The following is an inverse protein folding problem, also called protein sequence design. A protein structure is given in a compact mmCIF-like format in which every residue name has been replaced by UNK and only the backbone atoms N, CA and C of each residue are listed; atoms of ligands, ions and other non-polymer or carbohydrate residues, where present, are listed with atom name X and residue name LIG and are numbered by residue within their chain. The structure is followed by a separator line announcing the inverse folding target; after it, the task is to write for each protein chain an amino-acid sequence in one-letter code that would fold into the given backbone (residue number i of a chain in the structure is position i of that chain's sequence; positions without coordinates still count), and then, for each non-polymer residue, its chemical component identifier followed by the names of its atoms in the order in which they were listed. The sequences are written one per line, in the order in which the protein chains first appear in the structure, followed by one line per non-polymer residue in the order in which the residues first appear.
data_IF_622346690481
#
_entry.id   IF_622346690481
#
_cell.length_a   1.000
_cell.length_b   1.000
_cell.length_c   1.000
_cell.angle_alpha   90.00
_cell.angle_beta   90.00
_cell.angle_gamma   90.00
#
_symmetry.space_group_name_H-M   'P 1'
#
loop_
_entity.id
_entity.type
_entity.pdbx_description
1 polymer ?
#
# COMPACT_ATOMS: atom_id res chain seq x y z
N UNK A 1 -45.05 -28.38 34.03
CA UNK A 1 -45.55 -27.48 34.51
C UNK A 1 -44.25 -27.82 35.40
N UNK A 2 -43.49 -26.80 35.80
CA UNK A 2 -41.84 -26.40 37.07
C UNK A 2 -42.70 -26.17 38.17
N UNK A 3 -43.15 -26.98 39.35
CA UNK A 3 -43.50 -26.56 40.76
C UNK A 3 -43.25 -25.35 41.16
N UNK A 4 -44.25 -24.36 41.75
CA UNK A 4 -44.27 -23.36 42.71
C UNK A 4 -42.87 -24.06 43.74
N UNK A 5 -42.87 -24.61 44.05
CA UNK A 5 -41.46 -24.61 45.48
C UNK A 5 -39.91 -24.83 44.66
N UNK A 6 -39.81 -25.08 43.22
CA UNK A 6 -38.59 -24.67 42.68
C UNK A 6 -38.48 -22.94 42.16
N UNK A 7 -39.46 -22.86 41.56
CA UNK A 7 -39.05 -21.62 41.70
C UNK A 7 -39.12 -20.43 42.58
N UNK A 8 -39.69 -21.06 44.12
CA UNK A 8 -39.46 -20.08 45.11
C UNK A 8 -37.97 -20.17 45.47
N UNK A 9 -37.45 -21.62 45.26
CA UNK A 9 -36.02 -22.07 45.74
C UNK A 9 -35.11 -21.42 44.56
N UNK A 10 -35.25 -21.12 43.68
CA UNK A 10 -34.50 -20.21 42.64
C UNK A 10 -34.47 -18.99 42.72
N UNK A 11 -35.72 -17.98 43.38
CA UNK A 11 -35.33 -16.83 44.09
C UNK A 11 -34.28 -16.52 44.91
N UNK A 12 -34.87 -17.32 46.05
CA UNK A 12 -33.98 -17.33 47.47
C UNK A 12 -32.35 -17.66 47.29
N UNK A 13 -32.26 -18.15 46.40
CA UNK A 13 -30.67 -19.00 45.79
C UNK A 13 -29.74 -18.25 45.10
N UNK A 14 -30.55 -17.60 43.81
CA UNK A 14 -29.87 -16.87 42.75
C UNK A 14 -28.83 -16.00 43.38
N UNK A 15 -27.44 -16.15 42.33
CA UNK A 15 -26.73 -15.35 42.47
C UNK A 15 -27.03 -13.97 42.07
N UNK A 16 -27.91 -14.10 40.75
CA UNK A 16 -28.13 -13.23 40.35
C UNK A 16 -28.53 -11.58 41.26
N UNK A 17 -28.24 -10.41 41.29
CA UNK A 17 -28.11 -9.52 42.00
C UNK A 17 -29.40 -8.66 42.33
N UNK A 18 -30.08 -8.31 43.21
CA UNK A 18 -31.67 -7.60 43.23
C UNK A 18 -32.73 -8.38 42.88
N UNK A 19 -32.43 -9.64 41.89
CA UNK A 19 -33.43 -10.66 42.14
C UNK A 19 -34.38 -10.96 43.10
N UNK A 20 -33.25 -11.78 44.05
CA UNK A 20 -33.94 -11.65 45.20
C UNK A 20 -35.21 -10.97 46.17
N UNK A 21 -35.10 -9.19 45.68
CA UNK A 21 -35.68 -8.28 46.49
C UNK A 21 -36.95 -8.27 45.80
N UNK A 22 -37.03 -8.67 44.70
CA UNK A 22 -38.63 -8.75 43.85
C UNK A 22 -39.28 -9.65 44.52
N UNK A 23 -39.24 -11.07 45.18
CA UNK A 23 -39.68 -11.43 45.37
C UNK A 23 -39.88 -11.96 47.21
N UNK A 24 -39.10 -11.12 47.77
CA UNK A 24 -38.91 -11.04 49.48
C UNK A 24 -40.05 -10.57 50.14
N UNK A 25 -40.42 -11.92 50.67
CA UNK A 25 -41.79 -11.56 51.43
C UNK A 25 -41.74 -10.42 52.69
N UNK A 26 -41.10 -10.29 53.41
CA UNK A 26 -40.59 -8.83 54.37
C UNK A 26 -40.53 -7.58 53.53
N UNK A 27 -40.55 -7.67 52.22
CA UNK A 27 -40.54 -5.88 51.82
C UNK A 27 -42.16 -5.41 51.43
N UNK A 28 -42.12 -4.33 51.50
CA UNK A 28 -43.56 -3.77 50.66
C UNK A 28 -43.54 -3.85 49.38
N UNK A 29 -44.33 -3.86 48.79
CA UNK A 29 -45.22 -3.89 47.94
C UNK A 29 -44.55 -3.19 46.95
N UNK A 30 -44.21 -1.87 47.44
CA UNK A 30 -43.77 -0.49 46.38
C UNK A 30 -42.13 -0.81 46.24
N UNK A 31 -41.46 -1.37 46.84
CA UNK A 31 -40.41 -1.50 47.39
C UNK A 31 -40.10 -2.65 46.37
N UNK A 32 -40.79 -3.77 46.06
CA UNK A 32 -40.41 -4.98 45.42
C UNK A 32 -40.84 -4.21 43.91
N UNK A 33 -41.99 -3.34 43.48
CA UNK A 33 -42.06 -2.71 42.08
C UNK A 33 -40.79 -2.01 41.67
N UNK A 34 -40.41 -1.11 42.87
CA UNK A 34 -38.64 -0.45 42.61
C UNK A 34 -37.64 -1.16 42.09
N UNK A 35 -37.43 -2.58 42.49
CA UNK A 35 -36.20 -3.16 42.85
C UNK A 35 -36.55 -4.17 41.57
N UNK A 36 -37.78 -4.21 40.70
CA UNK A 36 -38.53 -5.14 39.56
C UNK A 36 -37.69 -4.15 38.36
N UNK A 37 -38.53 -2.88 38.90
CA UNK A 37 -37.82 -1.70 37.54
C UNK A 37 -36.07 -1.75 37.70
N UNK A 38 -35.36 -1.97 38.85
CA UNK A 38 -34.12 -1.80 38.67
C UNK A 38 -33.73 -2.76 37.62
N UNK A 39 -33.95 -4.05 38.09
CA UNK A 39 -33.25 -5.10 37.58
C UNK A 39 -33.62 -5.39 36.17
N UNK A 40 -34.74 -4.76 35.58
CA UNK A 40 -35.05 -4.38 34.49
C UNK A 40 -33.80 -3.60 33.77
N UNK A 41 -34.37 -2.57 34.12
CA UNK A 41 -33.14 -1.54 33.67
C UNK A 41 -31.59 -1.73 33.58
N UNK A 42 -31.09 -2.47 34.61
CA UNK A 42 -29.49 -2.92 34.46
C UNK A 42 -29.49 -4.29 33.61
N UNK A 43 -30.65 -4.90 33.80
CA UNK A 43 -30.68 -6.06 32.85
C UNK A 43 -30.96 -5.73 31.21
N UNK A 44 -31.19 -4.76 30.25
CA UNK A 44 -31.44 -3.72 29.46
C UNK A 44 -30.06 -3.07 29.21
N UNK A 45 -29.50 -2.16 30.49
CA UNK A 45 -28.20 -1.77 29.99
C UNK A 45 -27.28 -2.41 29.98
N UNK A 46 -27.23 -3.41 30.52
CA UNK A 46 -26.48 -5.04 29.80
C UNK A 46 -25.79 -5.37 28.79
N UNK A 47 -27.35 -6.17 28.48
CA UNK A 47 -27.77 -6.53 27.45
C UNK A 47 -27.52 -5.44 25.68
N UNK A 48 -28.01 -3.66 25.77
CA UNK A 48 -27.33 -2.88 25.19
C UNK A 48 -25.62 -2.96 24.82
N UNK A 49 -24.86 -2.67 26.12
CA UNK A 49 -23.50 -2.79 26.30
C UNK A 49 -23.04 -4.17 25.75
N UNK A 50 -23.53 -5.44 25.99
CA UNK A 50 -23.02 -6.62 25.57
C UNK A 50 -23.31 -6.77 23.93
N UNK A 51 -24.28 -6.30 23.58
CA UNK A 51 -24.68 -5.68 21.81
C UNK A 51 -23.71 -5.40 21.25
N UNK A 52 -23.32 -4.45 21.62
CA UNK A 52 -22.32 -2.54 21.66
C UNK A 52 -21.30 -3.60 21.37
N UNK A 53 -20.88 -4.39 22.05
CA UNK A 53 -19.23 -4.82 22.50
C UNK A 53 -19.68 -6.11 21.67
N UNK A 54 -20.22 -6.72 21.19
CA UNK A 54 -20.26 -7.86 20.44
C UNK A 54 -20.72 -7.31 19.17
N UNK A 55 -21.43 -6.03 18.56
CA UNK A 55 -20.77 -5.17 17.19
C UNK A 55 -19.97 -4.59 16.69
N UNK A 56 -19.06 -3.88 18.44
CA UNK A 56 -17.97 -3.71 18.41
C UNK A 56 -16.41 -4.93 17.68
N UNK A 57 -16.83 -6.29 18.72
CA UNK A 57 -15.77 -7.07 18.61
C UNK A 57 -16.17 -8.25 17.48
N UNK A 58 -17.04 -8.17 16.75
CA UNK A 58 -17.93 -8.82 15.77
C UNK A 58 -17.04 -7.85 14.07
N UNK A 59 -17.25 -6.56 14.50
CA UNK A 59 -16.64 -5.30 13.73
C UNK A 59 -14.87 -5.97 13.03
N UNK A 60 -14.65 -6.59 14.67
CA UNK A 60 -12.98 -7.05 14.81
C UNK A 60 -11.96 -5.89 14.47
N UNK A 61 -11.96 -4.90 14.99
CA UNK A 61 -10.96 -3.95 14.59
C UNK A 61 -9.88 -4.30 13.97
N UNK A 62 -9.55 -3.92 12.98
CA UNK A 62 -8.27 -4.67 12.23
C UNK A 62 -7.23 -4.62 12.70
N UNK A 63 -6.07 -5.09 13.28
CA UNK A 63 -4.99 -4.58 13.17
C UNK A 63 -4.47 -3.94 11.42
N UNK A 64 -5.30 -3.43 11.22
CA UNK A 64 -4.75 -3.16 9.83
C UNK A 64 -3.49 -1.80 10.07
N UNK A 65 -2.10 -2.60 9.70
CA UNK A 65 -1.29 -1.80 9.71
C UNK A 65 -1.39 -0.78 7.83
N UNK A 66 -2.17 0.37 8.18
CA UNK A 66 -2.46 0.93 6.87
C UNK A 66 -1.09 1.85 6.42
N UNK A 67 -0.97 1.54 5.45
CA UNK A 67 0.39 2.21 4.63
C UNK A 67 -0.27 3.47 3.86
N UNK A 68 0.01 4.44 4.47
CA UNK A 68 -0.34 6.01 3.81
C UNK A 68 0.65 6.67 3.18
N UNK A 69 0.66 5.79 1.58
CA UNK A 69 2.32 5.84 0.73
C UNK A 69 2.01 5.46 -0.42
N UNK A 70 2.02 7.22 -0.63
CA UNK A 70 3.24 7.65 -1.78
C UNK A 70 2.71 8.74 -2.19
N UNK A 71 3.43 10.15 -1.03
CA UNK A 71 3.28 11.02 -2.15
C UNK A 71 4.41 11.32 -3.21
N UNK A 72 4.13 11.01 -4.27
CA UNK A 72 4.60 10.98 -5.63
C UNK A 72 3.89 12.22 -5.66
N UNK A 73 4.99 14.09 -5.75
CA UNK A 73 4.91 15.02 -6.73
C UNK A 73 4.54 14.22 -7.80
N UNK A 74 3.60 15.26 -8.35
CA UNK A 74 3.62 15.31 -9.94
C UNK A 74 4.89 15.02 -10.62
N UNK A 75 5.98 15.95 -10.06
CA UNK A 75 7.53 15.34 -10.42
C UNK A 75 8.19 14.60 -9.70
N UNK A 76 8.03 13.41 -9.73
CA UNK A 76 8.99 12.09 -9.16
C UNK A 76 10.13 12.38 -9.03
N UNK A 77 10.70 13.31 -10.03
CA UNK A 77 12.02 13.50 -10.34
C UNK A 77 12.27 14.73 -9.58
N UNK A 78 13.82 15.06 -9.00
CA UNK A 78 13.97 16.10 -8.49
C UNK A 78 15.25 16.52 -9.75
N UNK A 79 14.66 17.35 -10.93
CA UNK A 79 15.08 18.04 -11.50
C UNK A 79 16.30 19.24 -11.31
N UNK A 80 16.14 19.34 -10.25
CA UNK A 80 17.89 20.10 -9.73
C UNK A 80 18.78 19.17 -9.61
N UNK A 81 18.93 18.12 -9.05
CA UNK A 81 19.82 16.95 -9.49
C UNK A 81 20.14 16.65 -10.83
N UNK A 82 19.48 17.22 -12.38
CA UNK A 82 19.49 16.28 -13.09
C UNK A 82 21.14 16.84 -14.04
N UNK A 83 21.09 17.89 -13.50
CA UNK A 83 23.12 18.21 -14.26
C UNK A 83 24.11 17.39 -13.86
N UNK A 84 23.86 17.16 -12.16
CA UNK A 84 24.89 16.63 -11.34
C UNK A 84 24.95 15.06 -11.33
N UNK A 85 23.62 14.75 -11.61
CA UNK A 85 23.36 13.11 -11.77
C UNK A 85 23.77 12.84 -13.29
N UNK A 86 23.50 13.79 -14.55
CA UNK A 86 24.14 13.28 -15.57
C UNK A 86 25.70 13.49 -16.13
N UNK A 87 26.68 14.61 -14.98
CA UNK A 87 27.63 14.49 -14.96
C UNK A 87 28.45 13.67 -14.06
N UNK A 88 27.99 12.65 -13.45
CA UNK A 88 28.35 11.21 -12.83
C UNK A 88 27.92 10.06 -13.46
N UNK A 89 27.23 10.28 -14.25
CA UNK A 89 26.74 8.67 -14.94
C UNK A 89 27.00 8.94 -16.27
N UNK A 90 27.24 9.82 -17.09
CA UNK A 90 27.23 10.48 -18.28
C UNK A 90 28.75 10.77 -18.45
N UNK A 91 29.92 9.88 -18.92
CA UNK A 91 31.23 10.70 -19.42
C UNK A 91 30.98 11.78 -20.52
N UNK A 92 30.29 11.80 -21.16
CA UNK A 92 30.19 12.55 -22.01
C UNK A 92 30.12 13.65 -22.12
N UNK A 93 30.36 15.16 -22.57
CA UNK A 93 30.35 16.55 -22.13
C UNK A 93 29.67 17.05 -23.49
N UNK A 94 28.80 16.52 -24.14
CA UNK A 94 28.54 16.58 -25.54
C UNK A 94 26.95 17.33 -24.88
N UNK A 95 26.33 18.21 -25.41
CA UNK A 95 25.24 18.94 -25.32
C UNK A 95 24.20 18.22 -25.71
N UNK A 96 24.08 17.82 -26.71
CA UNK A 96 23.45 16.56 -27.62
C UNK A 96 22.91 15.55 -26.79
N UNK A 97 24.00 14.89 -26.34
CA UNK A 97 23.72 13.80 -25.69
C UNK A 97 22.98 14.36 -23.99
N UNK A 98 23.06 15.24 -23.44
CA UNK A 98 22.59 15.36 -22.54
C UNK A 98 20.90 16.03 -22.86
N UNK A 99 20.93 16.72 -23.94
CA UNK A 99 19.38 16.86 -24.35
C UNK A 99 18.44 15.84 -24.70
N UNK A 100 19.32 14.72 -25.36
CA UNK A 100 18.71 13.55 -25.32
C UNK A 100 18.61 12.75 -24.17
N UNK A 101 19.07 12.64 -23.12
CA UNK A 101 19.12 12.50 -21.84
C UNK A 101 17.79 12.89 -20.94
N UNK A 102 17.66 14.53 -21.21
CA UNK A 102 16.73 15.09 -20.07
C UNK A 102 15.44 14.55 -20.94
N UNK A 103 15.34 14.58 -22.24
CA UNK A 103 14.16 13.85 -23.06
C UNK A 103 14.02 12.33 -22.58
N UNK A 104 14.80 11.79 -22.62
CA UNK A 104 14.33 10.22 -22.01
C UNK A 104 13.89 10.51 -20.41
N UNK A 105 14.55 11.23 -19.25
CA UNK A 105 14.35 11.33 -18.30
C UNK A 105 12.66 11.68 -18.26
N UNK A 106 12.67 13.02 -19.23
CA UNK A 106 11.25 13.19 -19.41
C UNK A 106 10.34 12.88 -19.52
N UNK A 107 10.64 11.43 -20.81
CA UNK A 107 9.47 10.44 -20.87
C UNK A 107 9.08 9.21 -19.70
N UNK A 108 10.32 9.01 -19.29
CA UNK A 108 9.77 8.32 -17.88
C UNK A 108 9.27 8.67 -16.49
N UNK A 109 9.17 10.11 -16.41
CA UNK A 109 8.91 10.78 -15.46
C UNK A 109 7.13 10.48 -14.81
N UNK A 110 6.65 10.38 -16.35
CA UNK A 110 5.01 10.36 -16.68
C UNK A 110 4.31 9.01 -16.62
N UNK A 111 5.34 8.16 -16.59
CA UNK A 111 5.15 6.62 -16.78
C UNK A 111 4.21 5.57 -15.98
N UNK A 112 3.18 5.23 -17.04
CA UNK A 112 2.82 4.40 -15.86
C UNK A 112 2.02 3.08 -16.99
N UNK A 113 1.89 1.96 -16.12
CA UNK A 113 1.37 0.82 -16.96
C UNK A 113 -0.09 1.20 -17.62
N UNK A 114 -0.07 1.32 -18.98
CA UNK A 114 -1.54 1.78 -19.70
C UNK A 114 -1.12 3.06 -20.21
N UNK A 115 -0.75 3.79 -19.60
CA UNK A 115 -0.43 4.93 -20.14
C UNK A 115 1.33 5.46 -20.93
N UNK A 116 1.16 4.88 -21.81
CA UNK A 116 2.48 5.57 -23.00
C UNK A 116 2.87 6.13 -23.70
N UNK A 117 1.60 7.57 -23.91
CA UNK A 117 1.60 8.13 -24.94
C UNK A 117 2.82 9.22 -24.93
N UNK A 118 3.52 9.24 -23.65
CA UNK A 118 5.07 9.98 -23.38
C UNK A 118 6.38 9.40 -24.06
N UNK A 119 5.92 8.04 -24.05
CA UNK A 119 7.11 7.52 -25.15
C UNK A 119 7.13 7.79 -26.65
N UNK A 120 6.15 8.70 -26.86
CA UNK A 120 6.31 8.90 -28.50
C UNK A 120 7.21 10.02 -28.44
N UNK A 121 7.75 10.60 -27.21
CA UNK A 121 8.32 11.88 -27.27
C UNK A 121 10.20 11.59 -27.65
N UNK A 122 10.43 10.17 -27.67
CA UNK A 122 11.58 9.46 -27.29
C UNK A 122 11.84 8.44 -28.79
N UNK A 123 10.93 8.48 -29.59
CA UNK A 123 10.69 7.62 -30.72
C UNK A 123 11.87 7.61 -31.51
N UNK A 124 12.18 9.44 -31.91
CA UNK A 124 13.37 9.85 -32.84
C UNK A 124 14.42 10.03 -32.07
N UNK A 125 14.63 9.77 -31.22
CA UNK A 125 15.81 10.49 -30.55
C UNK A 125 16.88 9.46 -30.46
N UNK A 126 18.59 9.26 -31.15
CA UNK A 126 19.49 8.80 -30.79
C UNK A 126 19.89 8.17 -29.17
N UNK A 127 19.25 7.12 -29.00
CA UNK A 127 19.10 6.52 -27.46
C UNK A 127 20.81 5.35 -27.25
N UNK A 128 21.27 4.97 -28.63
CA UNK A 128 22.12 4.93 -28.53
C UNK A 128 23.77 5.45 -27.57
N UNK A 129 23.72 6.03 -27.62
CA UNK A 129 24.66 7.09 -26.42
C UNK A 129 23.97 7.05 -25.05
N UNK A 130 23.48 6.43 -24.59
CA UNK A 130 22.63 5.78 -23.31
C UNK A 130 22.84 4.81 -22.85
N UNK A 131 23.93 3.85 -23.38
CA UNK A 131 24.32 2.23 -23.73
C UNK A 131 24.56 2.32 -22.36
N UNK A 132 24.99 1.33 -21.98
CA UNK A 132 24.96 0.23 -20.27
C UNK A 132 24.68 1.83 -19.47
N UNK A 133 23.69 2.40 -19.05
CA UNK A 133 23.48 2.83 -17.94
C UNK A 133 22.20 2.21 -17.47
N UNK A 134 22.42 2.50 -16.31
CA UNK A 134 21.27 1.72 -15.37
C UNK A 134 20.37 2.18 -14.98
N UNK A 135 18.93 2.40 -15.87
CA UNK A 135 17.76 3.53 -15.45
C UNK A 135 17.41 3.30 -13.82
N UNK A 136 17.49 2.24 -13.51
CA UNK A 136 16.95 2.38 -11.64
C UNK A 136 18.06 3.38 -11.05
N UNK A 137 19.54 3.40 -11.05
CA UNK A 137 20.05 3.73 -10.46
C UNK A 137 20.26 4.90 -10.35
N UNK A 138 19.98 5.61 -11.70
CA UNK A 138 19.66 7.04 -11.68
C UNK A 138 18.14 7.57 -11.59
N UNK A 139 17.02 7.12 -11.73
CA UNK A 139 16.30 7.08 -10.83
C UNK A 139 15.79 6.99 -9.52
N UNK A 140 16.90 6.48 -9.07
CA UNK A 140 16.73 6.36 -7.67
C UNK A 140 17.51 7.56 -7.39
N UNK A 141 18.82 8.25 -8.12
CA UNK A 141 19.62 9.26 -7.41
C UNK A 141 19.13 10.76 -7.76
N UNK A 142 18.00 10.90 -8.74
CA UNK A 142 17.26 11.39 -9.24
C UNK A 142 15.68 11.69 -8.21
N UNK A 143 15.54 10.48 -7.59
CA UNK A 143 13.96 10.52 -7.00
C UNK A 143 14.42 12.17 -5.60
N UNK A 144 12.81 12.29 -5.39
CA UNK A 144 12.75 13.05 -3.88
C UNK A 144 13.17 12.55 -2.73
N UNK A 145 14.48 12.92 -2.33
CA UNK A 145 14.57 12.24 -1.09
C UNK A 145 13.25 12.63 0.56
N UNK A 146 13.59 12.09 1.15
CA UNK A 146 12.34 12.19 2.37
C UNK A 146 12.17 13.92 3.00
N UNK A 147 13.80 14.44 3.09
CA UNK A 147 13.41 16.03 3.34
C UNK A 147 12.95 16.72 2.17
N UNK A 148 12.97 16.34 0.80
CA UNK A 148 12.57 17.29 -0.31
C UNK A 148 11.22 17.50 -0.47
N UNK A 149 10.44 16.38 0.65
CA UNK A 149 8.97 16.21 0.34
C UNK A 149 8.26 16.62 1.53
N UNK A 150 8.86 16.29 3.07
CA UNK A 150 8.05 16.42 4.06
C UNK A 150 8.81 18.10 4.53
N UNK A 151 7.67 18.53 5.63
CA UNK A 151 8.33 19.60 6.46
C UNK A 151 8.88 18.97 7.60
N UNK A 152 10.14 19.64 7.98
CA UNK A 152 10.44 19.53 8.97
C UNK A 152 9.81 19.11 10.20
N UNK A 153 9.55 18.19 11.43
CA UNK A 153 8.61 18.39 12.25
C UNK A 153 7.55 18.47 12.56
N UNK A 154 6.58 18.22 11.23
CA UNK A 154 5.53 18.41 10.86
C UNK A 154 4.80 17.03 10.76
N UNK A 155 5.60 15.86 11.02
CA UNK A 155 4.95 14.40 11.13
C UNK A 155 3.86 13.74 12.39
N UNK A 156 3.23 13.71 12.24
CA UNK A 156 2.01 13.48 13.83
C UNK A 156 1.74 11.47 13.35
N UNK A 157 2.18 10.92 14.31
CA UNK A 157 1.46 9.83 14.45
C UNK A 157 0.21 9.53 15.71
N UNK A 158 -1.06 9.09 15.26
CA UNK A 158 -1.82 9.33 16.91
C UNK A 158 -1.45 10.92 17.83
N UNK A 159 -1.74 12.15 17.39
CA UNK A 159 -0.85 13.05 17.89
C UNK A 159 0.10 12.93 18.74
N UNK A 160 1.17 12.30 18.25
CA UNK A 160 2.59 12.49 18.62
C UNK A 160 3.59 12.31 17.67
N UNK A 161 3.91 13.69 17.62
CA UNK A 161 4.93 14.26 16.57
C UNK A 161 6.36 13.23 16.16
N UNK A 162 6.96 13.28 15.19
CA UNK A 162 7.82 12.54 14.91
C UNK A 162 8.75 12.98 13.69
N UNK A 163 9.70 12.54 13.30
CA UNK A 163 10.41 12.81 12.44
C UNK A 163 10.03 12.28 11.21
N UNK A 164 9.92 12.82 10.26
CA UNK A 164 9.14 12.16 9.19
C UNK A 164 10.16 11.16 8.00
N UNK A 165 11.34 11.74 8.09
CA UNK A 165 11.94 10.61 7.84
C UNK A 165 12.48 9.33 8.32
N UNK A 166 12.03 8.99 10.18
CA UNK A 166 11.58 8.01 10.76
C UNK A 166 10.34 7.20 10.39
N UNK A 167 9.23 7.70 9.69
CA UNK A 167 8.50 7.08 9.74
C UNK A 167 8.41 6.63 8.31
N UNK A 168 8.48 7.48 7.24
CA UNK A 168 8.10 7.01 5.59
C UNK A 168 9.81 6.58 4.80
N UNK A 169 10.24 5.20 4.22
CA UNK A 169 10.69 5.00 3.97
C UNK A 169 10.57 4.68 2.16
N UNK A 170 11.57 4.86 1.80
CA UNK A 170 12.11 4.68 0.39
C UNK A 170 11.22 3.53 -0.15
N UNK A 171 10.34 2.88 -1.28
CA UNK A 171 10.27 2.15 -1.80
C UNK A 171 9.63 2.17 -3.43
N UNK A 172 10.23 1.27 -4.38
CA UNK A 172 9.86 0.74 -5.59
C UNK A 172 8.29 0.46 -5.75
N UNK A 173 7.82 1.46 -6.94
CA UNK A 173 6.38 1.06 -7.22
C UNK A 173 6.39 0.69 -8.61
N UNK A 174 4.91 0.40 -9.11
CA UNK A 174 4.37 0.31 -10.36
C UNK A 174 4.47 2.22 -10.64
N UNK A 175 4.45 3.74 -9.79
CA UNK A 175 4.46 4.32 -9.69
C UNK A 175 5.89 5.20 -9.43
N UNK A 176 7.11 4.56 -9.51
CA UNK A 176 8.28 4.93 -9.44
C UNK A 176 8.65 5.19 -8.04
N UNK A 177 9.72 5.27 -7.74
CA UNK A 177 10.64 5.51 -6.06
C UNK A 177 9.36 6.31 -5.31
N UNK A 178 8.65 5.81 -4.28
CA UNK A 178 7.61 6.71 -3.50
C UNK A 178 8.03 6.73 -1.56
N UNK A 179 7.84 7.87 -1.47
CA UNK A 179 8.27 7.54 0.55
C UNK A 179 6.60 7.15 0.95
N UNK A 180 7.26 6.07 1.92
CA UNK A 180 6.15 4.45 2.21
C UNK A 180 6.14 4.32 3.83
N UNK A 181 5.07 5.26 4.36
CA UNK A 181 5.26 5.17 5.75
C UNK A 181 4.16 3.64 6.31
N UNK A 182 4.93 2.76 7.41
CA UNK A 182 4.40 1.35 7.43
C UNK A 182 4.59 0.49 6.48
N UNK A 183 5.49 0.32 4.99
CA UNK A 183 5.99 -0.14 4.44
C UNK A 183 6.58 -1.70 5.29
N UNK A 184 6.61 -3.00 4.53
CA UNK A 184 7.09 -4.27 4.82
C UNK A 184 8.20 -4.47 3.93
N UNK A 185 8.28 -4.26 2.50
CA UNK A 185 9.26 -4.15 1.29
C UNK A 185 10.35 -3.53 1.15
N UNK A 186 10.73 -2.45 1.52
CA UNK A 186 11.89 -1.36 1.48
C UNK A 186 12.67 -2.19 2.54
N UNK A 187 14.54 -2.87 2.35
CA UNK A 187 15.26 -3.07 3.24
C UNK A 187 15.22 -2.41 4.55
N UNK A 188 15.36 -1.20 4.70
CA UNK A 188 14.87 -0.53 5.75
C UNK A 188 13.78 -0.83 6.72
N UNK A 189 12.66 -0.90 5.88
CA UNK A 189 11.31 -1.17 6.85
C UNK A 189 11.48 -2.75 7.23
N UNK A 190 12.15 -3.88 6.76
CA UNK A 190 12.63 -4.91 6.86
C UNK A 190 13.38 -5.01 8.35
N UNK A 191 14.78 -4.22 8.03
CA UNK A 191 15.32 -4.23 9.43
C UNK A 191 14.78 -3.49 10.46
N UNK A 192 13.75 -2.49 10.35
CA UNK A 192 12.76 -2.06 10.97
C UNK A 192 11.89 -3.07 11.81
N UNK A 193 11.04 -3.54 11.05
CA UNK A 193 9.99 -5.18 12.03
C UNK A 193 11.10 -5.93 12.36
N UNK A 194 12.09 -6.52 12.28
CA UNK A 194 13.00 -7.14 13.33
C UNK A 194 13.75 -6.39 14.32
N UNK A 195 13.38 -4.86 14.24
CA UNK A 195 13.72 -4.55 15.40
C UNK A 195 13.01 -3.84 16.48
N UNK A 196 11.65 -3.64 16.02
CA UNK A 196 10.65 -3.44 16.45
C UNK A 196 9.70 -4.32 16.62
N UNK A 197 9.22 -4.74 17.47
CA UNK A 197 7.64 -5.37 17.67
C UNK A 197 6.39 -4.82 17.62
N UNK A 198 6.75 -3.69 17.70
CA UNK A 198 5.06 -2.20 17.41
C UNK A 198 5.41 -2.15 15.95
N UNK A 199 6.19 -2.47 15.18
CA UNK A 199 6.66 -2.37 13.50
C UNK A 199 6.11 -3.51 13.13
N UNK A 200 4.53 -3.31 12.21
CA UNK A 200 4.27 -2.20 11.70
C UNK A 200 3.46 -1.32 12.40
N UNK A 201 3.05 -0.22 12.26
CA UNK A 201 1.89 1.05 13.06
C UNK A 201 0.70 0.56 13.01
N UNK A 202 -0.14 0.38 14.32
CA UNK A 202 -1.51 -0.19 14.15
C UNK A 202 -1.85 0.80 14.88
N UNK A 203 -3.38 1.61 14.75
CA UNK A 203 -4.02 2.42 14.99
C UNK A 203 -5.22 1.16 15.83
N UNK A 204 -5.95 1.80 17.29
CA UNK A 204 -6.49 1.13 17.99
C UNK A 204 -7.62 2.40 18.17
N UNK A 205 -7.92 3.32 17.59
CA UNK A 205 -9.08 4.31 17.71
C UNK A 205 -9.23 4.89 16.44
N UNK A 206 -10.15 5.26 16.48
CA UNK A 206 -10.67 6.24 14.89
C UNK A 206 -10.77 7.52 15.27
N UNK A 207 -10.50 8.50 14.36
CA UNK A 207 -11.05 10.09 14.19
C UNK A 207 -9.38 10.81 13.97
N UNK A 208 -9.79 11.73 13.51
CA UNK A 208 -8.97 12.97 12.61
C UNK A 208 -7.25 13.11 13.28
N UNK A 209 -7.35 12.83 14.53
CA UNK A 209 -6.04 12.95 15.46
C UNK A 209 -5.59 11.55 15.90
N UNK A 210 -6.22 10.64 15.08
CA UNK A 210 -5.48 8.85 15.03
C UNK A 210 -4.78 8.42 14.08
N UNK A 211 -4.44 9.07 12.90
CA UNK A 211 -4.09 8.68 11.82
C UNK A 211 -2.41 9.16 11.87
N UNK A 212 -2.17 8.98 10.22
CA UNK A 212 -1.02 10.09 10.33
C UNK A 212 -1.71 11.18 9.89
N UNK A 213 -0.43 12.44 10.61
CA UNK A 213 -0.55 13.28 9.95
C UNK A 213 0.58 14.15 9.30
N UNK A 214 0.47 14.23 7.90
CA UNK A 214 1.67 14.87 7.33
C UNK A 214 1.78 16.71 6.47
N UNK A 215 2.39 17.70 6.62
CA UNK A 215 2.76 18.58 6.17
C UNK A 215 3.90 18.15 4.58
N UNK A 216 3.35 18.37 3.63
CA UNK A 216 4.10 18.71 2.53
C UNK A 216 3.96 19.19 1.71
N UNK A 217 5.64 19.51 1.61
CA UNK A 217 5.96 20.93 0.77
C UNK A 217 6.44 20.56 -0.63
N UNK A 218 6.13 21.14 -1.39
CA UNK A 218 6.29 21.07 -2.95
C UNK A 218 7.05 22.69 -3.87
N UNK A 219 8.37 21.94 -3.45
CA UNK A 219 9.31 23.24 -4.08
C UNK A 219 9.04 23.22 -5.74
N UNK A 220 8.97 24.37 -6.63
CA UNK A 220 8.49 24.86 -8.11
C UNK A 220 9.93 24.86 -8.60
N UNK A 221 11.41 25.11 -7.84
CA UNK A 221 12.65 24.62 -8.41
C UNK A 221 12.83 23.23 -8.48
N UNK A 222 12.33 22.07 -7.90
CA UNK A 222 12.64 20.94 -8.30
C UNK A 222 11.72 20.21 -9.14
N UNK A 223 11.06 20.75 -10.21
CA UNK A 223 10.02 20.67 -11.30
C UNK A 223 10.69 20.75 -12.42
N UNK A 224 10.13 20.36 -13.23
CA UNK A 224 10.70 19.88 -14.53
C UNK A 224 10.23 21.13 -15.05
N UNK A 225 11.40 21.62 -15.91
CA UNK A 225 11.37 23.24 -16.65
C UNK A 225 9.71 23.43 -17.55
N UNK A 226 9.44 24.39 -18.08
CA UNK A 226 7.82 24.27 -18.58
C UNK A 226 7.03 23.28 -18.30
N UNK A 227 6.64 22.33 -16.60
CA UNK A 227 5.75 22.10 -16.44
C UNK A 227 4.19 22.76 -16.92
N UNK A 228 3.23 22.18 -17.27
CA UNK A 228 1.80 22.75 -17.43
C UNK A 228 0.96 21.88 -16.22
N UNK A 229 1.63 21.07 -15.55
CA UNK A 229 0.66 20.19 -14.73
C UNK A 229 0.23 21.02 -13.64
N UNK A 230 -0.91 20.49 -13.15
CA UNK A 230 -1.48 21.26 -11.76
C UNK A 230 -0.04 20.56 -10.69
N UNK A 231 0.45 21.93 -9.79
CA UNK A 231 1.36 21.16 -8.84
C UNK A 231 -0.05 20.52 -7.76
N UNK A 232 0.93 19.39 -7.14
CA UNK A 232 0.35 18.55 -6.25
C UNK A 232 0.67 17.31 -5.80
N UNK A 233 0.26 16.00 -5.51
CA UNK A 233 0.56 14.63 -5.04
C UNK A 233 -0.08 14.08 -5.52
N UNK A 234 0.22 12.95 -5.64
CA UNK A 234 -0.03 11.56 -5.86
C UNK A 234 -0.33 10.75 -4.33
N UNK A 235 -1.10 10.50 -3.83
CA UNK A 235 -1.01 9.41 -2.97
C UNK A 235 -1.81 8.04 -3.11
N UNK A 236 -1.50 7.34 -2.50
CA UNK A 236 -1.90 5.72 -2.72
C UNK A 236 -1.98 5.13 -1.49
N UNK A 237 -3.63 4.46 -1.33
CA UNK A 237 -3.45 4.05 0.33
C UNK A 237 -3.67 2.13 -0.46
N UNK A 238 -2.60 1.56 0.47
CA UNK A 238 -2.71 0.37 -0.05
C UNK A 238 -2.50 -0.69 1.03
N UNK A 239 -2.69 -2.09 1.26
CA UNK A 239 -2.14 -3.34 2.22
C UNK A 239 -1.21 -3.33 2.72
N UNK A 240 -0.01 -3.35 3.78
CA UNK A 240 1.18 -3.25 3.43
C UNK A 240 1.85 -4.42 2.83
N UNK A 241 1.52 -5.93 2.29
CA UNK A 241 1.79 -6.62 1.77
C UNK A 241 1.60 -6.93 0.11
N UNK A 242 0.55 -5.24 -0.21
CA UNK A 242 0.33 -5.26 -1.52
C UNK A 242 1.40 -4.12 -2.14
N UNK A 243 1.31 -4.42 -3.36
CA UNK A 243 2.96 -3.72 -4.22
C UNK A 243 2.39 -2.27 -4.35
N UNK A 244 1.02 -2.65 -5.25
CA UNK A 244 0.31 -1.05 -5.97
C UNK A 244 -0.71 -0.84 -5.77
N UNK A 245 -1.53 -0.16 -5.59
CA UNK A 245 -2.91 0.18 -5.81
C UNK A 245 -3.20 1.50 -6.79
N UNK A 246 -4.49 2.06 -6.83
CA UNK A 246 -4.99 3.36 -7.57
C UNK A 246 -4.35 4.44 -6.81
N UNK A 247 -3.79 5.31 -7.14
CA UNK A 247 -3.61 6.99 -6.74
C UNK A 247 -4.35 8.06 -6.95
N UNK A 248 -4.44 8.05 -5.73
CA UNK A 248 -5.44 9.79 -5.72
C UNK A 248 -4.35 10.84 -6.29
N UNK A 249 -4.47 11.60 -7.16
CA UNK A 249 -4.21 13.19 -6.67
C UNK A 249 -4.87 14.02 -5.57
N UNK A 250 -4.18 14.58 -5.12
CA UNK A 250 -4.43 15.96 -3.88
C UNK A 250 -3.56 17.13 -4.60
N UNK A 251 -4.35 17.77 -4.72
CA UNK A 251 -3.90 19.24 -4.99
C UNK A 251 -3.05 20.08 -4.02
N UNK A 252 -1.79 21.01 -4.29
CA UNK A 252 -1.09 21.95 -3.64
C UNK A 252 -1.80 23.02 -3.22
N UNK A 253 -1.74 23.11 -1.95
CA UNK A 253 -2.77 24.13 -1.17
C UNK A 253 -3.78 23.87 -0.54
N UNK A 254 -3.95 22.65 -0.76
CA UNK A 254 -5.14 22.01 0.44
C UNK A 254 -4.95 21.51 1.43
N UNK A 255 -5.65 21.29 2.24
CA UNK A 255 -6.00 20.31 3.47
C UNK A 255 -6.61 19.37 2.92
N UNK A 256 -6.46 17.94 3.47
CA UNK A 256 -7.08 16.96 2.53
C UNK A 256 -7.15 15.42 3.46
N UNK A 257 -8.22 15.13 4.21
CA UNK A 257 -8.46 14.53 5.19
C UNK A 257 -9.32 12.88 4.53
N UNK A 258 -8.33 12.27 4.62
CA UNK A 258 -8.73 10.44 4.02
C UNK A 258 -9.21 9.72 4.76
N UNK A 259 -10.67 9.72 4.70
CA UNK A 259 -10.96 8.18 6.06
C UNK A 259 -11.43 7.20 5.17
N UNK A 260 -10.58 6.28 6.39
CA UNK A 260 -10.14 5.25 5.70
C UNK A 260 -11.07 4.24 6.40
N UNK A 261 -11.91 3.01 5.78
CA UNK A 261 -12.50 2.29 6.03
C UNK A 261 -11.94 0.59 6.15
N UNK A 262 -11.17 0.44 6.54
CA UNK A 262 -10.96 -1.01 6.29
C UNK A 262 -11.70 -2.26 5.93
N UNK A 263 -11.53 -2.93 4.63
CA UNK A 263 -12.74 -3.87 4.48
C UNK A 263 -12.14 -5.61 4.54
N UNK A 264 -12.17 -6.59 5.51
CA UNK A 264 -11.46 -7.76 5.06
C UNK A 264 -12.65 -9.02 4.77
N UNK A 265 -11.95 -9.57 3.89
CA UNK A 265 -12.78 -10.22 3.16
C UNK A 265 -12.36 -11.73 3.19
N UNK A 266 -13.10 -12.49 3.81
CA UNK A 266 -12.52 -14.03 4.35
C UNK A 266 -12.53 -14.91 3.28
N UNK A 267 -12.43 -16.14 3.20
CA UNK A 267 -13.18 -17.27 2.27
C UNK A 267 -13.36 -18.36 3.70
N UNK A 268 -14.59 -19.15 3.51
CA UNK A 268 -14.54 -19.84 4.36
C UNK A 268 -14.00 -21.03 4.37
N UNK A 269 -13.11 -22.25 5.10
CA UNK A 269 -12.43 -23.11 4.77
C UNK A 269 -13.31 -24.08 4.21
N UNK A 270 -14.34 -24.76 4.18
CA UNK A 270 -15.26 -25.07 4.01
C UNK A 270 -15.89 -25.55 2.56
N UNK A 271 -15.27 -24.05 2.22
CA UNK A 271 -15.14 -23.80 0.54
C UNK A 271 -14.05 -24.71 -0.30
N UNK A 272 -12.92 -24.79 0.74
CA UNK A 272 -11.85 -25.27 0.03
C UNK A 272 -12.06 -26.73 -0.30
N UNK A 273 -13.36 -27.50 -0.48
CA UNK A 273 -13.78 -28.76 -1.09
C UNK A 273 -13.99 -28.36 -2.39
N UNK A 274 -14.80 -27.32 -2.67
CA UNK A 274 -15.00 -27.06 -3.93
C UNK A 274 -13.91 -26.98 -4.70
N UNK A 275 -13.97 -27.47 -6.44
CA UNK A 275 -12.87 -27.61 -7.05
C UNK A 275 -12.54 -26.18 -7.24
N UNK A 276 -11.19 -25.90 -7.87
CA UNK A 276 -10.66 -24.88 -8.43
C UNK A 276 -11.56 -23.77 -9.40
N UNK A 277 -11.76 -24.66 -9.91
CA UNK A 277 -12.56 -24.27 -11.64
C UNK A 277 -14.08 -23.80 -11.19
N UNK A 278 -14.58 -24.44 -10.29
CA UNK A 278 -15.85 -23.94 -9.89
C UNK A 278 -16.19 -23.04 -8.82
N UNK A 279 -15.33 -22.29 -7.72
CA UNK A 279 -15.15 -21.44 -6.93
C UNK A 279 -14.43 -20.36 -7.62
N UNK A 280 -13.62 -20.30 -8.71
CA UNK A 280 -12.83 -19.26 -9.34
C UNK A 280 -12.19 -18.84 -8.49
N UNK A 281 -11.43 -18.83 -7.28
CA UNK A 281 -10.46 -18.25 -6.12
C UNK A 281 -9.48 -19.57 -6.08
N UNK A 282 -7.99 -19.27 -5.47
CA UNK A 282 -7.09 -19.92 -4.71
C UNK A 282 -6.98 -19.88 -3.31
N UNK A 283 -6.95 -20.96 -2.94
CA UNK A 283 -6.10 -21.26 -0.97
C UNK A 283 -4.64 -21.31 -1.32
N UNK A 284 -4.27 -21.00 -0.36
CA UNK A 284 -2.67 -20.61 -0.03
C UNK A 284 -2.37 -22.17 -0.21
N UNK A 285 -1.36 -22.22 -1.12
CA UNK A 285 -0.85 -23.36 -1.88
C UNK A 285 -1.43 -23.91 -2.48
N UNK A 286 -2.70 -23.80 -3.40
CA UNK A 286 -3.54 -23.88 -4.38
C UNK A 286 -3.17 -23.34 -5.53
N UNK A 287 -1.83 -22.27 -5.38
CA UNK A 287 -1.35 -21.35 -6.60
C UNK A 287 -0.15 -22.13 -7.34
N UNK A 288 -1.29 -22.80 -8.55
CA UNK A 288 -0.02 -23.21 -9.68
C UNK A 288 0.06 -22.27 -11.01
N UNK A 289 -0.07 -21.09 -10.47
CA UNK A 289 0.21 -19.57 -11.63
C UNK A 289 1.91 -19.69 -12.25
N UNK A 290 1.91 -19.84 -13.37
CA UNK A 290 3.03 -20.21 -13.80
C UNK A 290 3.95 -18.84 -13.88
N UNK A 291 3.19 -17.64 -13.53
CA UNK A 291 3.70 -16.39 -13.75
C UNK A 291 3.69 -15.65 -12.65
N UNK A 292 2.93 -16.48 -11.26
CA UNK A 292 2.87 -15.83 -9.71
C UNK A 292 3.76 -16.53 -8.61
N UNK A 293 4.69 -16.11 -8.31
CA UNK A 293 5.96 -16.16 -7.49
C UNK A 293 5.23 -15.86 -5.92
N UNK A 294 4.98 -16.72 -4.80
CA UNK A 294 4.88 -16.55 -3.94
C UNK A 294 5.96 -16.44 -3.53
N UNK A 295 6.24 -16.02 -1.77
CA UNK A 295 7.44 -16.33 -0.84
C UNK A 295 7.02 -16.49 0.41
N UNK A 296 6.87 -16.73 1.94
CA UNK A 296 6.57 -17.05 3.31
C UNK A 296 6.69 -14.95 3.27
N UNK A 297 7.30 -14.39 3.37
CA UNK A 297 7.15 -12.81 2.95
C UNK A 297 6.37 -11.67 2.03
N UNK A 298 5.88 -12.73 0.99
CA UNK A 298 4.77 -12.36 0.06
C UNK A 298 3.74 -13.06 -0.22
N UNK A 299 2.44 -12.81 0.93
CA UNK A 299 1.65 -13.86 0.43
C UNK A 299 0.68 -13.23 -1.11
N UNK A 300 -0.28 -14.47 -0.90
CA UNK A 300 -1.24 -14.10 -2.08
C UNK A 300 -1.97 -13.22 -2.22
N UNK A 301 -1.55 -12.28 -3.20
CA UNK A 301 -2.76 -10.62 -2.86
C UNK A 301 -3.24 -10.94 -4.64
N UNK A 302 -4.19 -10.82 -4.62
CA UNK A 302 -4.92 -10.44 -6.55
C UNK A 302 -4.09 -9.06 -6.77
N UNK A 303 -3.66 -8.18 -6.11
CA UNK A 303 -3.02 -7.29 -6.63
C UNK A 303 -1.59 -7.61 -7.20
N UNK A 304 -1.00 -7.82 -6.07
CA UNK A 304 0.59 -8.22 -6.36
C UNK A 304 0.55 -9.34 -7.81
N UNK A 305 -0.30 -10.22 -7.56
CA UNK A 305 -0.79 -11.02 -8.72
C UNK A 305 -0.94 -9.85 -10.25
N UNK A 306 -1.60 -9.24 -10.34
CA UNK A 306 -1.65 -8.10 -11.51
C UNK A 306 -0.27 -7.46 -11.76
N UNK A 307 0.30 -7.16 -10.69
CA UNK A 307 1.17 -6.53 -10.79
C UNK A 307 2.78 -7.35 -11.64
N UNK A 308 2.44 -8.47 -11.21
CA UNK A 308 3.64 -9.79 -11.81
C UNK A 308 2.80 -9.72 -13.49
N UNK A 309 2.17 -9.82 -13.35
CA UNK A 309 1.32 -9.66 -14.49
C UNK A 309 1.76 -8.78 -15.96
N UNK A 310 1.46 -7.42 -15.00
CA UNK A 310 2.33 -6.07 -15.80
C UNK A 310 3.56 -6.15 -16.13
N UNK A 311 4.53 -6.77 -15.31
CA UNK A 311 5.86 -7.18 -15.40
C UNK A 311 6.26 -7.49 -16.22
N UNK A 312 5.56 -9.14 -16.11
CA UNK A 312 5.77 -10.36 -17.12
C UNK A 312 5.60 -9.78 -18.41
N UNK A 313 4.27 -8.80 -18.46
CA UNK A 313 3.88 -8.30 -19.75
C UNK A 313 4.39 -7.54 -20.69
N UNK A 314 5.47 -6.88 -20.00
CA UNK A 314 6.31 -5.91 -20.26
C UNK A 314 7.74 -6.63 -20.74
N UNK A 315 7.95 -7.48 -20.03
CA UNK A 315 9.63 -8.96 -20.52
C UNK A 315 9.21 -9.57 -21.56
N UNK A 316 8.09 -10.62 -21.72
CA UNK A 316 7.54 -11.30 -22.25
C UNK A 316 7.79 -11.20 -23.72
N UNK A 317 6.90 -9.56 -24.47
CA UNK A 317 6.69 -8.71 -25.63
C UNK A 317 8.22 -9.19 -25.92
N UNK A 318 9.33 -8.85 -25.42
CA UNK A 318 11.02 -8.38 -25.62
C UNK A 318 11.28 -10.26 -26.06
N UNK A 319 10.99 -11.44 -25.24
CA UNK A 319 11.58 -12.40 -25.20
C UNK A 319 10.73 -13.11 -26.51
N UNK A 320 9.85 -12.68 -27.10
CA UNK A 320 9.24 -13.14 -28.32
C UNK A 320 9.83 -12.29 -29.39
N UNK A 321 10.58 -11.63 -29.85
CA UNK A 321 11.17 -10.91 -31.03
C UNK A 321 12.73 -10.85 -30.90
N UNK A 322 13.28 -11.01 -29.23
CA UNK A 322 15.04 -11.57 -29.84
C UNK A 322 14.92 -12.90 -30.03
N UNK A 323 13.91 -14.20 -29.68
CA UNK A 323 13.84 -15.35 -30.39
C UNK A 323 13.54 -15.40 -31.90
N UNK A 324 12.78 -13.92 -31.97
CA UNK A 324 13.14 -13.96 -33.80
C UNK A 324 13.87 -13.88 -34.81
N UNK A 325 14.93 -13.13 -33.95
CA UNK A 325 16.19 -12.74 -34.33
C UNK A 325 17.60 -13.79 -33.88
N UNK A 326 17.72 -14.03 -32.47
CA UNK A 326 18.25 -15.47 -32.62
C UNK A 326 17.57 -16.48 -32.75
N UNK A 327 18.09 -17.23 -34.04
CA UNK A 327 17.42 -18.38 -34.82
C UNK A 327 17.89 -19.94 -33.91
N UNK A 328 17.15 -20.61 -33.95
CA UNK A 328 17.28 -22.21 -33.56
C UNK A 328 18.47 -22.34 -32.49
N UNK A 329 18.05 -22.45 -30.93
CA UNK A 329 19.18 -22.76 -30.10
C UNK A 329 18.56 -22.96 -28.95
N UNK A 330 17.90 -24.62 -28.64
CA UNK A 330 17.30 -24.91 -27.67
C UNK A 330 18.02 -24.77 -26.30
N UNK A 331 17.11 -23.54 -25.61
CA UNK A 331 17.74 -23.40 -24.32
C UNK A 331 16.71 -22.85 -23.17
N UNK A 332 17.35 -22.89 -21.77
CA UNK A 332 16.28 -23.58 -20.96
C UNK A 332 16.00 -22.27 -20.16
N UNK A 333 14.47 -22.67 -20.16
CA UNK A 333 13.60 -21.42 -19.23
C UNK A 333 14.86 -20.80 -17.89
N UNK A 334 15.34 -19.35 -18.70
CA UNK A 334 16.20 -18.49 -17.67
C UNK A 334 15.22 -18.18 -16.54
N UNK A 335 15.23 -18.32 -15.49
CA UNK A 335 14.63 -17.33 -13.89
C UNK A 335 14.96 -16.15 -13.67
N UNK A 336 14.61 -15.43 -13.94
CA UNK A 336 15.39 -13.94 -13.38
C UNK A 336 14.44 -13.35 -12.60
N UNK A 337 14.55 -13.44 -11.45
CA UNK A 337 14.19 -12.99 -10.23
C UNK A 337 14.54 -11.66 -10.27
N UNK A 338 13.90 -10.19 -10.86
CA UNK A 338 14.34 -9.26 -10.74
C UNK A 338 13.40 -8.53 -9.39
N UNK A 339 14.46 -8.23 -8.14
CA UNK A 339 13.49 -7.38 -7.07
C UNK A 339 13.69 -6.24 -7.58
N UNK A 340 13.62 -5.44 -8.60
CA UNK A 340 13.74 -4.31 -9.03
C UNK A 340 12.75 -3.71 -9.81
N UNK A 341 11.43 -3.00 -8.91
CA UNK A 341 10.34 -2.48 -9.84
C UNK A 341 10.77 -1.19 -11.09
N UNK A 342 11.64 -0.85 -10.45
CA UNK A 342 12.07 0.68 -11.33
C UNK A 342 12.64 0.72 -12.77
N UNK A 343 13.07 -0.17 -13.19
CA UNK A 343 13.46 -0.63 -14.51
C UNK A 343 12.30 -0.89 -15.73
N UNK A 344 11.25 -1.77 -15.17
CA UNK A 344 10.39 -2.76 -15.75
C UNK A 344 9.01 -1.88 -16.81
N UNK A 345 9.28 -0.68 -16.62
CA UNK A 345 7.69 0.07 -17.01
C UNK A 345 8.54 0.43 -18.40
N UNK A 346 9.28 -0.24 -19.49
CA UNK A 346 9.31 0.15 -21.00
C UNK A 346 8.64 -0.37 -21.88
N UNK A 347 8.13 0.07 -23.24
CA UNK A 347 7.46 -0.38 -24.04
C UNK A 347 8.03 -0.52 -25.13
N UNK A 348 7.36 -1.59 -25.36
CA UNK A 348 7.88 -2.26 -26.89
C UNK A 348 8.38 -1.47 -28.42
N UNK A 349 8.01 -0.22 -28.20
CA UNK A 349 8.88 0.69 -29.10
C UNK A 349 10.35 1.07 -28.35
N UNK A 350 10.04 1.69 -27.47
CA UNK A 350 11.35 2.39 -26.78
C UNK A 350 12.38 1.37 -25.99
N UNK A 351 11.56 0.15 -25.97
CA UNK A 351 12.81 -1.03 -25.74
C UNK A 351 13.38 -1.95 -26.68
N UNK A 352 12.69 -1.61 -27.84
CA UNK A 352 13.31 -2.68 -29.57
C UNK A 352 14.28 -1.52 -29.66
N UNK A 353 14.23 -0.02 -29.38
CA UNK A 353 15.03 0.69 -30.13
C UNK A 353 15.88 0.91 -28.76
N UNK A 354 15.94 1.05 -27.48
CA UNK A 354 17.02 0.79 -26.22
C UNK A 354 17.28 -0.85 -26.78
N UNK A 355 17.08 -2.18 -26.74
CA UNK A 355 17.41 -2.94 -27.52
C UNK A 355 18.68 -3.14 -28.06
N UNK A 356 17.86 -2.42 -29.35
CA UNK A 356 18.74 -2.49 -30.59
C UNK A 356 20.02 -1.64 -30.99
N UNK A 357 19.84 -0.46 -30.09
CA UNK A 357 20.38 0.76 -29.97
C UNK A 357 21.93 0.60 -28.53
N UNK A 358 21.51 0.13 -27.33
CA UNK A 358 21.96 -0.34 -26.03
C UNK A 358 22.37 -1.70 -26.03
N UNK A 359 22.35 -2.63 -26.98
CA UNK A 359 22.65 -4.03 -27.32
C UNK A 359 23.89 -4.01 -28.45
#
# INVERSE_FOLDING_TARGET
MVPRSTWRTFWEKTTIHGVRNTSDPTMEIFERVIWFFIVCCFTSGSLYCLLYYLEDFNSQVTKTVLSFDCPLQHNRINWEKIDDVIDEHISFRNSEVRDTFKEFIGAFEGLRFGKFEDLSRIENLNLKSLRGIDVSDILEDLSMNCHDVFENNLCYWKGIQYDCCDLFFEEKTEAGVCLVFNSIFSDESRKKQKSDHFYPFANARSGENSGIQVVISIDSSKERPENHDPDGIWMMIKHPFEWSEQSFFIRAGTETSAVISPKLTTSDESIAVVPIEKRNCFFDGEDNLEFYITSENDPYLRKNCITQCHQWYLMLKDFSEIHKYMGNSHTRHIRMVYNDLSLLYLTHNALKKLTSELA
#
